data_IF_408775287808
#
_entry.id   IF_408775287808
#
_cell.length_a   1.000
_cell.length_b   1.000
_cell.length_c   1.000
_cell.angle_alpha   90.00
_cell.angle_beta   90.00
_cell.angle_gamma   90.00
#
_symmetry.space_group_name_H-M   'P 1'
#
loop_
_entity.id
_entity.type
_entity.pdbx_description
1 polymer ?
#
# COMPACT_ATOMS: atom_id res chain seq x y z
N UNK A 1 13.34 -18.47 -4.31
CA UNK A 1 12.50 -17.48 -2.93
C UNK A 1 11.95 -16.24 -3.59
N UNK A 2 10.94 -16.06 -3.56
CA UNK A 2 10.26 -14.49 -4.32
C UNK A 2 10.09 -14.13 -3.13
N UNK A 3 10.89 -12.39 -2.82
CA UNK A 3 10.77 -11.44 -2.00
C UNK A 3 9.94 -10.67 -2.40
N UNK A 4 9.29 -10.36 -0.76
CA UNK A 4 8.60 -8.66 -1.45
C UNK A 4 9.16 -8.30 -1.90
N UNK A 5 8.91 -7.11 -3.08
CA UNK A 5 9.27 -5.74 -3.31
C UNK A 5 9.45 -4.56 -2.42
N UNK A 6 10.60 -3.72 -2.03
CA UNK A 6 10.75 -2.92 -1.39
C UNK A 6 10.50 -1.63 -1.86
N UNK A 7 9.63 -1.62 -3.22
CA UNK A 7 9.25 -0.66 -4.22
C UNK A 7 8.36 -1.21 -5.43
N UNK A 8 7.25 -0.56 -5.63
CA UNK A 8 7.01 -0.01 -6.97
C UNK A 8 6.85 1.02 -7.52
N UNK A 9 6.48 0.89 -8.90
CA UNK A 9 6.61 2.19 -9.99
C UNK A 9 5.53 1.56 -10.66
N UNK A 10 4.38 2.14 -11.17
CA UNK A 10 3.16 2.31 -11.88
C UNK A 10 3.94 2.88 -13.55
N UNK A 11 2.63 2.47 -14.14
CA UNK A 11 3.45 3.06 -15.91
C UNK A 11 3.90 4.10 -15.90
N UNK A 12 3.02 5.18 -15.36
CA UNK A 12 2.99 6.32 -14.99
C UNK A 12 3.89 7.24 -14.65
N UNK A 13 4.98 5.92 -14.10
CA UNK A 13 5.92 6.58 -12.82
C UNK A 13 5.83 6.82 -11.37
N UNK A 14 4.64 6.63 -11.19
CA UNK A 14 4.40 7.15 -9.75
C UNK A 14 5.03 5.84 -8.47
N UNK A 15 5.63 6.22 -7.55
CA UNK A 15 6.37 5.83 -6.85
C UNK A 15 5.99 5.24 -5.53
N UNK A 16 5.94 4.11 -5.55
CA UNK A 16 5.48 3.28 -4.08
C UNK A 16 6.22 3.28 -3.22
N UNK A 17 6.51 3.07 -2.31
CA UNK A 17 7.62 2.82 -1.02
C UNK A 17 6.85 1.70 -0.34
N UNK A 18 7.28 0.17 -0.08
CA UNK A 18 6.77 -0.96 0.46
C UNK A 18 7.87 -1.14 1.54
N UNK A 19 7.07 -1.35 2.92
CA UNK A 19 8.01 -1.36 4.21
C UNK A 19 7.03 -2.83 5.08
N UNK A 20 8.31 -3.75 5.38
CA UNK A 20 7.01 -4.81 6.20
C UNK A 20 7.18 -4.55 7.89
N UNK A 21 6.80 -4.26 8.79
CA UNK A 21 6.33 -3.68 9.69
C UNK A 21 6.03 -5.02 10.78
N UNK A 22 6.58 -4.57 12.11
CA UNK A 22 6.10 -5.53 12.79
C UNK A 22 4.60 -5.33 13.44
N UNK A 23 4.46 -6.46 14.52
CA UNK A 23 3.17 -6.57 14.66
C UNK A 23 2.57 -5.22 15.86
N UNK A 24 3.65 -4.44 16.53
CA UNK A 24 3.56 -3.10 17.32
C UNK A 24 3.67 -2.14 16.72
N UNK A 25 4.45 -2.07 15.36
CA UNK A 25 4.45 -0.79 15.09
C UNK A 25 3.22 -0.80 13.91
N UNK A 26 2.88 -2.27 13.11
CA UNK A 26 1.77 -1.86 12.83
C UNK A 26 -0.27 -1.38 13.52
N UNK A 27 -0.18 -1.76 15.33
CA UNK A 27 -0.80 -1.97 15.95
C UNK A 27 -0.92 -0.06 16.34
N UNK A 28 0.26 0.24 15.95
CA UNK A 28 0.47 2.04 16.45
C UNK A 28 -0.50 2.64 15.32
N UNK A 29 -0.47 1.94 14.19
CA UNK A 29 -0.88 2.85 13.21
C UNK A 29 -2.97 2.48 12.93
N UNK A 30 -3.32 1.45 13.21
CA UNK A 30 -3.88 0.65 13.04
C UNK A 30 -4.35 -1.14 13.44
N UNK A 31 -4.75 -1.14 14.66
CA UNK A 31 -5.06 -2.61 15.22
C UNK A 31 -5.50 -3.83 14.67
N UNK A 32 -6.37 -3.62 13.72
CA UNK A 32 -6.98 -4.31 13.06
C UNK A 32 -6.45 -4.44 11.21
N UNK A 33 -5.33 -3.93 11.01
CA UNK A 33 -4.98 -3.69 9.68
C UNK A 33 -3.99 -4.99 9.35
N UNK A 34 -3.94 -5.31 8.11
CA UNK A 34 -2.68 -6.69 8.03
C UNK A 34 -2.01 -5.47 6.77
N UNK A 35 -2.62 -4.34 6.58
CA UNK A 35 -1.68 -3.49 5.86
C UNK A 35 -2.25 -2.60 5.40
N UNK A 36 -1.61 -1.03 5.21
CA UNK A 36 -1.95 0.11 5.43
C UNK A 36 -1.42 1.06 4.05
N UNK A 37 -2.32 1.13 3.37
CA UNK A 37 -1.70 2.57 1.79
C UNK A 37 -1.63 3.81 2.43
N UNK A 38 -0.76 4.52 2.69
CA UNK A 38 -0.21 5.47 3.35
C UNK A 38 -0.09 6.98 1.93
N UNK A 39 -1.57 7.71 1.86
CA UNK A 39 -0.93 8.23 0.67
C UNK A 39 -0.57 9.54 1.14
N UNK A 40 -0.05 9.87 2.21
CA UNK A 40 0.77 11.34 2.73
C UNK A 40 1.90 10.86 2.06
N UNK A 41 2.22 9.54 2.73
CA UNK A 41 4.21 9.17 2.45
C UNK A 41 4.33 8.72 1.28
N UNK A 42 3.10 8.09 0.50
CA UNK A 42 3.13 7.29 -0.55
C UNK A 42 3.90 5.49 -0.33
N UNK A 43 3.63 5.07 0.76
CA UNK A 43 4.18 3.76 1.52
C UNK A 43 2.90 3.35 1.55
N UNK A 44 3.30 1.64 0.96
CA UNK A 44 2.07 0.81 1.95
C UNK A 44 3.46 -0.21 2.74
N UNK A 45 2.48 -0.13 3.69
CA UNK A 45 3.22 -1.04 5.39
C UNK A 45 2.04 -2.26 5.37
N UNK A 46 3.08 -3.37 5.37
CA UNK A 46 2.87 -4.79 5.23
C UNK A 46 2.94 -5.63 6.86
N UNK A 47 2.08 -6.56 7.63
CA UNK A 47 2.28 -6.77 9.10
C UNK A 47 3.60 -8.17 8.71
N UNK A 48 4.79 -7.87 9.04
CA UNK A 48 5.51 -9.03 8.66
C UNK A 48 5.33 -10.07 9.21
N UNK A 49 4.77 -10.53 10.17
CA UNK A 49 4.37 -11.94 10.47
C UNK A 49 3.57 -12.73 9.49
N UNK A 50 2.81 -11.96 9.42
CA UNK A 50 1.63 -12.85 7.64
C UNK A 50 2.33 -14.01 6.65
N UNK A 51 2.01 -14.73 6.46
CA UNK A 51 2.92 -15.36 5.31
C UNK A 51 2.63 -14.92 4.03
N UNK A 52 3.61 -15.09 3.33
CA UNK A 52 4.05 -14.27 2.47
C UNK A 52 2.94 -14.80 1.14
N UNK A 53 2.19 -14.96 1.14
CA UNK A 53 0.89 -14.79 0.18
C UNK A 53 -0.40 -14.26 0.49
N UNK A 54 -0.26 -14.12 1.68
CA UNK A 54 -1.06 -13.23 2.41
C UNK A 54 -0.24 -11.90 2.35
N UNK A 55 0.80 -11.31 2.59
CA UNK A 55 1.26 -10.43 2.51
C UNK A 55 1.62 -9.74 0.95
N UNK A 56 1.68 -10.87 -0.21
CA UNK A 56 1.56 -10.35 -1.57
C UNK A 56 -0.16 -9.66 -2.08
N UNK A 57 -0.86 -10.76 -1.53
CA UNK A 57 -2.47 -10.26 -1.73
C UNK A 57 -2.47 -9.25 -1.22
N UNK A 58 -2.07 -8.85 -0.01
CA UNK A 58 -2.43 -7.40 0.82
C UNK A 58 -2.00 -6.25 0.09
N UNK A 59 -0.62 -7.18 -0.47
CA UNK A 59 0.41 -5.69 -1.26
C UNK A 59 -0.30 -5.09 -2.82
N UNK A 60 -1.30 -6.64 -3.39
CA UNK A 60 -2.11 -6.10 -4.44
C UNK A 60 -3.11 -5.05 -4.18
N UNK A 61 -3.64 -5.39 -2.90
CA UNK A 61 -5.26 -4.61 -2.53
C UNK A 61 -4.75 -3.50 -2.33
N UNK A 62 -3.65 -2.75 -1.42
CA UNK A 62 -2.87 -1.73 -1.42
C UNK A 62 -2.46 -1.11 -2.39
N UNK A 63 -2.08 -1.21 -3.25
CA UNK A 63 -1.77 -1.04 -4.87
C UNK A 63 -3.22 -0.54 -5.82
N UNK A 64 -4.01 -0.97 -5.56
CA UNK A 64 -5.08 -0.77 -5.62
C UNK A 64 -6.14 0.82 -5.07
N UNK A 65 -5.93 0.89 -4.18
CA UNK A 65 -6.03 1.66 -3.29
C UNK A 65 -5.08 2.83 -3.98
N UNK A 66 -3.68 2.87 -3.81
CA UNK A 66 -2.72 3.64 -4.64
C UNK A 66 -3.03 4.21 -5.90
N UNK A 67 -4.00 2.90 -6.97
CA UNK A 67 -4.15 3.55 -8.14
C UNK A 67 -5.38 4.24 -8.31
N UNK A 68 -6.26 3.95 -7.74
CA UNK A 68 -7.59 4.96 -7.35
C UNK A 68 -7.22 6.31 -6.62
N UNK A 69 -6.45 6.63 -5.75
CA UNK A 69 -5.96 7.87 -5.34
C UNK A 69 -5.44 8.44 -6.63
N UNK A 70 -4.18 7.98 -6.97
CA UNK A 70 -3.52 8.62 -8.52
C UNK A 70 -4.88 9.15 -9.59
N UNK A 71 -5.82 8.08 -10.00
CA UNK A 71 -6.55 8.13 -10.89
C UNK A 71 -7.62 9.30 -9.97
N UNK A 72 -8.29 9.53 -8.95
CA UNK A 72 -8.67 10.59 -8.21
C UNK A 72 -8.12 12.01 -8.32
N UNK A 73 -7.06 11.89 -8.29
CA UNK A 73 -5.70 13.30 -8.18
C UNK A 73 -5.84 13.99 -9.47
N UNK A 74 -5.46 13.07 -10.34
CA UNK A 74 -5.26 13.37 -11.75
C UNK A 74 -5.85 13.08 -13.00
N UNK A 75 -7.07 12.26 -13.12
CA UNK A 75 -7.99 12.10 -14.41
C UNK A 75 -9.15 12.73 -13.75
N UNK A 76 -9.51 13.04 -12.57
CA UNK A 76 -10.45 13.23 -12.47
C UNK A 76 -10.99 14.73 -11.59
N UNK A 77 -9.86 15.45 -11.16
CA UNK A 77 -9.49 16.12 -10.27
C UNK A 77 -10.34 16.16 -9.54
N UNK A 78 -10.50 15.37 -9.02
CA UNK A 78 -11.50 14.58 -7.36
C UNK A 78 -12.60 14.70 -7.07
N UNK A 79 -13.28 15.03 -8.36
CA UNK A 79 -14.73 14.91 -8.65
C UNK A 79 -15.66 13.54 -7.67
N UNK A 80 -14.95 12.36 -7.92
CA UNK A 80 -15.34 11.30 -7.61
C UNK A 80 -15.25 11.00 -5.64
N UNK A 81 -15.13 12.15 -5.08
CA UNK A 81 -14.92 11.71 -3.97
C UNK A 81 -16.02 12.46 -3.05
N UNK A 82 -17.34 12.80 -3.99
CA UNK A 82 -18.50 13.49 -3.34
C UNK A 82 -19.07 12.55 -3.40
#
# INVERSE_FOLDING_TARGET
MLRMPSRVVFPFGYRISVHQISDTEMDRRDPNADGIWDDATKTIYLRKRLPLTRRRYILAHELGHAWLDWQHRHLDNGKAKT
#
